data_IF_380643302727
#
_entry.id   IF_380643302727
#
_cell.length_a   1.000
_cell.length_b   1.000
_cell.length_c   1.000
_cell.angle_alpha   90.00
_cell.angle_beta   90.00
_cell.angle_gamma   90.00
#
_symmetry.space_group_name_H-M   'P 1'
#
loop_
_entity.id
_entity.type
_entity.pdbx_description
1 polymer ?
#
# COMPACT_ATOMS: atom_id res chain seq x y z
N UNK A 1 27.02 30.62 26.28
CA UNK A 1 28.15 29.42 26.41
C UNK A 1 26.82 27.81 26.40
N UNK A 2 26.14 27.66 25.68
CA UNK A 2 25.47 26.34 25.55
C UNK A 2 26.83 25.56 25.02
N UNK A 3 26.81 24.17 25.72
CA UNK A 3 28.06 23.31 25.82
C UNK A 3 26.85 22.02 24.60
N UNK A 4 27.09 21.72 23.76
CA UNK A 4 26.13 20.72 22.77
C UNK A 4 26.80 19.78 23.32
N UNK A 5 25.81 19.02 23.87
CA UNK A 5 26.45 17.30 23.97
C UNK A 5 26.23 16.36 23.07
N UNK A 6 27.41 16.06 22.04
CA UNK A 6 27.16 15.07 21.20
C UNK A 6 27.21 13.41 21.90
N UNK A 7 26.06 13.02 21.92
CA UNK A 7 26.17 11.48 22.13
C UNK A 7 26.29 10.60 20.74
N UNK A 8 27.42 9.97 21.26
CA UNK A 8 28.01 9.13 20.17
C UNK A 8 27.70 7.84 20.92
N UNK A 9 26.63 7.46 20.06
CA UNK A 9 26.27 5.77 20.34
C UNK A 9 27.41 4.84 19.91
N UNK A 10 28.02 4.11 20.52
CA UNK A 10 29.27 3.35 19.95
C UNK A 10 28.12 2.17 19.75
N UNK A 11 27.86 1.46 18.67
CA UNK A 11 27.34 -0.12 18.51
C UNK A 11 28.72 -1.05 18.56
N UNK A 12 28.21 -1.47 19.34
CA UNK A 12 29.29 -2.82 20.08
C UNK A 12 28.93 -3.65 18.18
N UNK A 13 29.83 -3.95 17.61
CA UNK A 13 30.32 -5.11 16.25
C UNK A 13 30.40 -6.13 16.64
N UNK A 14 29.13 -7.00 17.60
CA UNK A 14 29.50 -7.84 17.78
C UNK A 14 29.31 -9.24 16.60
N UNK A 15 31.10 -9.91 16.80
CA UNK A 15 31.66 -10.78 15.43
C UNK A 15 31.27 -12.23 16.15
N UNK A 16 29.90 -12.58 15.86
CA UNK A 16 29.87 -14.01 16.31
C UNK A 16 30.91 -15.07 15.53
N UNK A 17 31.53 -15.21 15.74
CA UNK A 17 32.55 -16.32 15.72
C UNK A 17 31.25 -17.61 15.53
N UNK A 18 30.82 -17.99 14.07
CA UNK A 18 29.81 -19.09 14.14
C UNK A 18 30.76 -20.43 14.16
N UNK A 19 31.32 -21.03 14.85
CA UNK A 19 31.75 -22.44 14.86
C UNK A 19 31.19 -22.98 13.75
N UNK A 20 31.28 -23.55 12.66
CA UNK A 20 30.96 -24.46 11.86
C UNK A 20 31.06 -25.89 12.40
N UNK A 21 29.98 -26.43 13.10
CA UNK A 21 30.07 -27.40 13.69
C UNK A 21 28.65 -28.19 12.83
N UNK A 22 29.04 -29.20 11.90
CA UNK A 22 28.46 -30.28 11.24
C UNK A 22 28.45 -29.82 9.57
N UNK A 23 28.00 -31.18 9.31
CA UNK A 23 28.35 -30.87 7.35
C UNK A 23 26.97 -29.98 6.65
N UNK A 24 27.42 -29.21 6.14
CA UNK A 24 26.36 -28.45 5.54
C UNK A 24 25.65 -29.02 4.80
N UNK A 25 24.25 -29.31 5.17
CA UNK A 25 23.15 -30.04 4.56
C UNK A 25 23.48 -29.58 3.26
N UNK A 26 22.99 -30.11 2.19
CA UNK A 26 23.10 -29.30 0.62
C UNK A 26 21.88 -28.71 0.27
N UNK A 27 22.37 -27.51 -0.57
CA UNK A 27 21.70 -26.80 -0.41
C UNK A 27 20.09 -27.01 -1.41
N UNK A 28 19.29 -26.78 -0.55
CA UNK A 28 18.10 -27.58 -0.86
C UNK A 28 17.41 -25.99 -2.17
N UNK A 29 17.23 -26.85 -3.55
CA UNK A 29 16.38 -26.36 -4.25
C UNK A 29 15.13 -25.44 -3.91
N UNK A 30 15.88 -24.11 -4.83
CA UNK A 30 14.38 -23.04 -4.55
C UNK A 30 13.25 -23.56 -5.10
N UNK A 31 12.13 -23.40 -4.16
CA UNK A 31 10.77 -23.71 -4.35
C UNK A 31 10.49 -22.87 -5.29
N UNK A 32 9.61 -23.36 -5.90
CA UNK A 32 8.67 -23.47 -7.17
C UNK A 32 7.55 -23.03 -6.88
N UNK A 33 7.43 -21.69 -7.28
CA UNK A 33 5.30 -20.96 -6.39
C UNK A 33 4.56 -21.38 -8.36
N UNK A 34 3.92 -21.41 -8.42
CA UNK A 34 2.80 -21.30 -9.28
C UNK A 34 3.14 -19.80 -10.01
N UNK A 35 2.18 -20.32 -11.79
CA UNK A 35 3.01 -18.68 -12.05
C UNK A 35 1.66 -17.73 -12.32
N UNK A 36 0.87 -17.85 -11.23
CA UNK A 36 -0.39 -16.70 -11.63
C UNK A 36 -0.93 -17.00 -10.27
N UNK A 37 -1.18 -15.32 -9.25
CA UNK A 37 -1.90 -15.34 -8.14
C UNK A 37 -3.00 -14.35 -8.08
N UNK A 38 -4.25 -14.97 -7.62
CA UNK A 38 -5.23 -13.92 -7.75
C UNK A 38 -5.55 -13.59 -6.08
N UNK A 39 -5.92 -12.84 -5.52
CA UNK A 39 -6.64 -12.35 -4.41
C UNK A 39 -6.82 -11.27 -3.99
N UNK A 40 -7.30 -10.65 -2.94
CA UNK A 40 -7.22 -9.39 -2.39
C UNK A 40 -6.52 -8.47 -1.48
N UNK A 41 -6.36 -7.40 -1.82
CA UNK A 41 -5.70 -6.15 -0.88
C UNK A 41 -6.85 -5.67 0.47
N UNK A 42 -6.34 -5.89 1.84
CA UNK A 42 -6.61 -4.93 3.04
C UNK A 42 -5.87 -3.78 2.58
N UNK A 43 -6.32 -2.32 2.40
CA UNK A 43 -5.59 -1.34 2.62
C UNK A 43 -5.26 -0.56 4.39
N UNK A 44 -5.02 -0.20 4.78
CA UNK A 44 -4.56 0.81 5.92
C UNK A 44 -3.92 1.89 5.51
N UNK A 45 -4.40 3.12 5.71
CA UNK A 45 -3.75 4.30 5.25
C UNK A 45 -3.80 5.48 6.07
N UNK A 46 -3.13 6.37 5.61
CA UNK A 46 -3.50 7.67 6.72
C UNK A 46 -4.96 8.54 6.47
N UNK A 47 -5.48 8.10 5.85
CA UNK A 47 -6.90 8.42 5.30
C UNK A 47 -7.94 7.55 5.96
N UNK A 48 -7.30 6.28 6.25
CA UNK A 48 -8.21 5.13 6.65
C UNK A 48 -8.24 3.95 5.84
N UNK A 49 -8.98 3.10 5.63
CA UNK A 49 -9.34 1.79 5.11
C UNK A 49 -9.47 1.73 3.61
N UNK A 50 -8.90 0.71 3.39
CA UNK A 50 -9.79 0.83 2.17
C UNK A 50 -9.54 -0.87 1.61
N UNK A 51 -10.19 -1.25 0.28
CA UNK A 51 -9.84 -2.71 0.01
C UNK A 51 -9.83 -2.82 -1.25
N UNK A 52 -8.84 -3.44 -1.97
CA UNK A 52 -8.86 -4.52 -3.25
C UNK A 52 -8.91 -5.55 -3.91
N UNK A 53 -7.89 -6.13 -5.28
CA UNK A 53 -8.11 -6.90 -5.52
C UNK A 53 -6.87 -6.90 -6.62
N UNK A 54 -6.01 -7.92 -6.74
CA UNK A 54 -4.70 -8.05 -7.65
C UNK A 54 -5.07 -9.23 -8.23
N UNK A 55 -4.40 -9.28 -9.51
CA UNK A 55 -3.77 -10.87 -10.43
C UNK A 55 -2.54 -10.16 -10.32
N UNK A 56 -1.29 -11.27 -10.29
CA UNK A 56 -0.04 -11.85 -10.52
C UNK A 56 0.10 -12.99 -11.41
N UNK A 57 1.04 -12.10 -12.48
CA UNK A 57 1.69 -12.97 -13.40
C UNK A 57 3.68 -13.34 -13.09
N UNK A 58 3.78 -14.34 -12.74
CA UNK A 58 5.67 -14.70 -12.43
C UNK A 58 6.00 -14.68 -13.76
N UNK A 59 6.46 -14.00 -14.22
CA UNK A 59 7.41 -14.31 -15.50
C UNK A 59 8.80 -15.42 -14.95
N UNK A 60 9.47 -15.26 -14.17
CA UNK A 60 10.49 -16.11 -13.45
C UNK A 60 10.50 -16.21 -11.63
N UNK A 61 11.47 -16.33 -11.23
CA UNK A 61 11.72 -16.53 -9.82
C UNK A 61 11.88 -15.26 -9.50
N UNK A 62 12.44 -14.15 -9.99
CA UNK A 62 12.83 -12.63 -9.72
C UNK A 62 11.50 -12.04 -10.35
N UNK A 63 10.57 -11.93 -11.44
CA UNK A 63 10.07 -10.70 -11.61
C UNK A 63 8.97 -11.29 -11.74
N UNK A 64 7.75 -10.38 -11.31
CA UNK A 64 6.43 -10.68 -11.23
C UNK A 64 5.82 -9.55 -12.07
N UNK A 65 4.62 -9.59 -13.00
CA UNK A 65 3.73 -8.94 -13.38
C UNK A 65 2.49 -8.09 -12.48
N UNK A 66 1.92 -7.51 -12.42
CA UNK A 66 0.76 -7.73 -11.54
C UNK A 66 -0.39 -6.62 -12.21
N UNK A 67 -1.67 -6.41 -12.47
CA UNK A 67 -2.87 -5.53 -12.09
C UNK A 67 -3.30 -5.77 -10.61
N UNK A 68 -3.51 -4.64 -10.38
CA UNK A 68 -4.20 -4.64 -9.07
C UNK A 68 -5.43 -3.06 -9.23
N UNK A 69 -6.61 -3.21 -8.54
CA UNK A 69 -7.92 -2.60 -8.22
C UNK A 69 -7.59 -2.29 -6.98
N UNK A 70 -8.46 -1.02 -6.51
CA UNK A 70 -8.42 -1.12 -5.13
C UNK A 70 -9.11 0.32 -4.78
N UNK A 71 -10.16 0.58 -3.85
CA UNK A 71 -11.13 1.66 -3.47
C UNK A 71 -10.69 2.05 -1.83
N UNK A 72 -10.01 3.07 -1.66
CA UNK A 72 -9.76 3.88 -0.39
C UNK A 72 -10.53 4.98 -0.26
N UNK A 73 -10.65 5.37 0.91
CA UNK A 73 -10.67 6.68 0.86
C UNK A 73 -9.29 7.95 1.19
N UNK A 74 -9.63 9.14 0.41
CA UNK A 74 -8.27 9.86 0.53
C UNK A 74 -8.71 11.01 1.24
N UNK A 75 -8.00 12.25 2.95
CA UNK A 75 -8.46 12.80 3.31
C UNK A 75 -7.28 13.74 3.11
N UNK A 76 -8.05 14.88 3.49
CA UNK A 76 -7.27 16.16 3.48
C UNK A 76 -5.97 16.21 4.67
N UNK A 77 -4.83 16.39 4.43
CA UNK A 77 -3.54 16.54 5.44
C UNK A 77 -4.33 17.95 6.72
N UNK A 78 -5.11 18.77 6.56
CA UNK A 78 -5.63 19.85 7.28
C UNK A 78 -7.40 19.52 7.75
N UNK A 79 -7.72 18.20 7.50
CA UNK A 79 -9.01 17.79 8.38
C UNK A 79 -8.62 17.23 9.53
N UNK A 80 -9.42 17.69 10.73
CA UNK A 80 -9.36 17.80 12.37
C UNK A 80 -10.73 17.40 12.16
N UNK A 81 -10.56 16.34 12.59
CA UNK A 81 -11.94 15.47 13.41
C UNK A 81 -12.26 16.10 15.08
N UNK A 82 -13.32 16.49 15.28
CA UNK A 82 -13.73 17.23 16.78
C UNK A 82 -14.77 16.28 17.06
N UNK A 83 -15.09 16.46 18.50
CA UNK A 83 -16.33 15.25 18.79
C UNK A 83 -17.03 16.34 20.04
N UNK A 84 -18.13 16.89 19.46
CA UNK A 84 -19.09 17.21 19.87
C UNK A 84 -19.40 16.45 21.56
N UNK A 85 -20.16 17.57 22.57
CA UNK A 85 -20.49 16.94 23.92
C UNK A 85 -21.56 15.77 23.63
N UNK A 86 -21.82 15.26 22.29
CA UNK A 86 -22.73 14.36 22.73
C UNK A 86 -22.28 12.86 22.07
N UNK A 87 -20.77 13.40 21.77
CA UNK A 87 -20.16 12.29 21.41
C UNK A 87 -19.79 11.88 19.59
N UNK A 88 -20.79 12.93 18.76
CA UNK A 88 -20.66 12.30 17.52
C UNK A 88 -19.29 13.63 17.08
N UNK A 89 -18.75 12.61 15.92
CA UNK A 89 -17.64 13.58 15.25
C UNK A 89 -18.36 14.51 14.12
N UNK A 90 -17.46 14.89 13.73
CA UNK A 90 -17.43 16.11 12.89
C UNK A 90 -16.05 16.89 11.99
N UNK A 91 -15.91 16.94 11.16
CA UNK A 91 -14.92 17.98 10.39
C UNK A 91 -15.41 19.01 10.02
N UNK A 92 -14.93 19.91 10.64
CA UNK A 92 -14.96 21.75 10.61
C UNK A 92 -14.37 22.04 8.80
N UNK A 93 -15.47 22.51 7.94
CA UNK A 93 -15.15 22.80 6.17
C UNK A 93 -15.12 21.71 5.99
N UNK A 94 -15.43 20.65 5.79
CA UNK A 94 -15.42 19.43 5.04
C UNK A 94 -16.62 19.24 4.26
N UNK A 95 -16.64 19.24 2.97
CA UNK A 95 -17.44 19.72 2.25
C UNK A 95 -17.91 18.16 0.88
N UNK A 96 -16.98 17.65 0.83
CA UNK A 96 -17.03 16.52 -0.08
C UNK A 96 -16.09 14.85 0.71
N UNK A 97 -16.72 13.90 0.76
CA UNK A 97 -15.95 12.83 0.66
C UNK A 97 -15.15 12.65 -0.44
N UNK A 98 -13.91 12.12 -0.12
CA UNK A 98 -12.87 11.76 -1.40
C UNK A 98 -12.42 10.25 -0.94
N UNK A 99 -13.20 9.24 -2.47
CA UNK A 99 -12.44 8.36 -1.89
C UNK A 99 -11.74 7.79 -3.56
N UNK A 100 -11.12 7.17 -3.97
CA UNK A 100 -10.07 6.96 -4.87
C UNK A 100 -9.80 5.42 -5.18
N UNK A 101 -10.23 5.08 -6.65
CA UNK A 101 -10.36 3.77 -7.36
C UNK A 101 -8.98 3.83 -8.30
N UNK A 102 -7.86 3.85 -7.91
CA UNK A 102 -6.88 3.44 -9.14
C UNK A 102 -6.93 1.94 -9.12
N UNK A 103 -6.66 1.85 -10.75
CA UNK A 103 -6.02 0.35 -11.50
C UNK A 103 -4.79 0.89 -11.95
N UNK A 104 -3.81 0.14 -11.27
CA UNK A 104 -2.38 -0.07 -11.58
C UNK A 104 -1.87 -1.11 -12.07
N UNK A 105 -1.28 -1.05 -13.39
CA UNK A 105 -0.16 -2.04 -13.82
C UNK A 105 1.06 -1.70 -13.33
N UNK A 106 1.78 -2.57 -13.58
CA UNK A 106 3.17 -2.73 -12.54
C UNK A 106 4.08 -4.28 -12.47
N UNK A 107 5.18 -3.93 -12.15
CA UNK A 107 5.79 -4.87 -11.76
C UNK A 107 6.62 -5.17 -10.42
N UNK A 108 6.54 -6.46 -9.84
CA UNK A 108 7.31 -6.91 -8.42
C UNK A 108 8.97 -7.43 -9.17
N UNK A 109 9.51 -7.16 -8.40
CA UNK A 109 11.25 -7.63 -8.06
C UNK A 109 11.23 -8.52 -7.21
N UNK A 110 11.45 -9.61 -6.97
CA UNK A 110 11.92 -10.25 -5.56
C UNK A 110 13.22 -9.87 -5.32
N UNK A 111 13.70 -9.75 -4.12
CA UNK A 111 14.95 -9.63 -3.26
C UNK A 111 15.57 -10.88 -3.10
N UNK A 112 17.06 -11.19 -2.76
CA UNK A 112 17.39 -12.18 -1.57
C UNK A 112 17.23 -13.37 -2.29
N UNK A 113 16.70 -13.82 -3.23
CA UNK A 113 16.24 -14.94 -4.19
C UNK A 113 17.01 -16.12 -4.00
N UNK A 114 18.71 -15.97 -3.51
CA UNK A 114 19.84 -16.58 -3.25
C UNK A 114 19.54 -16.95 -2.29
N UNK A 115 19.43 -16.05 -1.04
CA UNK A 115 19.75 -16.37 0.36
C UNK A 115 18.65 -16.83 1.23
N UNK A 116 17.28 -16.32 0.53
CA UNK A 116 16.35 -16.85 1.11
C UNK A 116 15.27 -17.94 0.40
N UNK A 117 15.82 -18.83 0.85
CA UNK A 117 14.71 -19.91 -0.58
C UNK A 117 13.34 -20.38 0.35
N UNK A 118 13.65 -19.86 1.09
CA UNK A 118 12.17 -20.79 2.04
C UNK A 118 11.06 -19.75 1.44
N UNK A 119 9.83 -19.92 2.88
CA UNK A 119 9.11 -19.21 2.48
C UNK A 119 8.47 -17.23 2.49
N UNK A 120 9.59 -17.07 2.69
CA UNK A 120 9.93 -15.20 2.94
C UNK A 120 10.61 -14.89 1.56
N UNK A 121 9.38 -14.35 0.84
CA UNK A 121 10.06 -13.59 -0.66
C UNK A 121 10.04 -11.99 -0.35
N UNK A 122 10.93 -11.37 0.40
CA UNK A 122 10.72 -9.93 -0.10
C UNK A 122 10.88 -9.18 -1.52
N UNK A 123 10.13 -8.13 -1.42
CA UNK A 123 10.18 -7.52 -2.98
C UNK A 123 9.79 -6.22 -3.10
N UNK A 124 10.54 -5.62 -4.29
CA UNK A 124 9.96 -4.14 -4.06
C UNK A 124 8.95 -4.05 -5.55
N UNK A 125 8.43 -3.46 -5.43
CA UNK A 125 7.25 -3.24 -6.37
C UNK A 125 6.89 -1.26 -7.07
N UNK A 126 6.42 -1.04 -8.37
CA UNK A 126 6.18 -0.17 -8.73
C UNK A 126 5.37 -0.37 -9.89
N UNK A 127 3.69 0.48 -9.46
CA UNK A 127 2.40 0.56 -10.70
C UNK A 127 2.31 1.92 -10.88
N UNK A 128 1.69 1.71 -12.27
CA UNK A 128 1.31 2.65 -12.69
C UNK A 128 -0.31 2.81 -13.26
N UNK A 129 -1.10 4.23 -13.44
CA UNK A 129 -2.60 3.79 -14.14
C UNK A 129 -3.43 4.21 -13.62
N UNK A 130 -4.70 5.07 -14.54
CA UNK A 130 -5.86 5.79 -14.35
C UNK A 130 -6.58 5.34 -12.87
N UNK A 131 -6.69 6.80 -12.30
CA UNK A 131 -7.39 6.70 -11.08
C UNK A 131 -8.92 7.49 -11.40
N UNK A 132 -9.84 6.91 -10.90
CA UNK A 132 -11.19 7.28 -10.68
C UNK A 132 -11.14 7.99 -9.56
N UNK A 133 -11.93 9.36 -9.50
CA UNK A 133 -11.82 9.78 -7.95
C UNK A 133 -12.93 10.11 -7.86
N UNK A 134 -13.70 9.67 -7.01
CA UNK A 134 -15.31 9.45 -6.46
C UNK A 134 -15.51 11.09 -5.41
N UNK A 135 -16.29 11.95 -5.58
CA UNK A 135 -16.35 12.88 -4.35
C UNK A 135 -17.71 12.73 -3.99
N UNK A 136 -18.44 12.78 -2.64
CA UNK A 136 -19.81 12.53 -2.30
C UNK A 136 -19.78 13.73 -1.19
N UNK A 137 -21.10 14.36 -1.37
CA UNK A 137 -21.11 15.69 0.09
C UNK A 137 -21.24 14.80 1.30
N UNK A 138 -20.44 15.52 1.82
CA UNK A 138 -20.35 15.50 3.21
C UNK A 138 -21.52 15.80 4.02
N UNK A 139 -22.25 16.70 3.96
CA UNK A 139 -23.39 16.79 4.85
C UNK A 139 -24.79 15.92 4.46
N UNK A 140 -24.44 15.08 3.47
CA UNK A 140 -25.81 14.07 3.39
C UNK A 140 -25.13 12.51 4.47
N UNK A 141 -26.02 11.46 4.28
CA UNK A 141 -25.86 10.55 5.12
C UNK A 141 -25.40 9.48 3.91
N UNK A 142 -24.40 8.81 4.40
CA UNK A 142 -23.08 7.87 3.78
C UNK A 142 -23.79 7.21 2.36
N UNK A 143 -24.60 6.67 2.68
CA UNK A 143 -25.41 5.59 1.71
C UNK A 143 -26.25 6.76 0.76
N UNK A 144 -26.77 7.76 1.14
CA UNK A 144 -27.90 8.97 -0.14
C UNK A 144 -26.54 9.45 -1.11
N UNK A 145 -25.62 9.86 -0.16
CA UNK A 145 -24.59 10.73 -0.62
C UNK A 145 -23.88 9.75 -1.99
N UNK A 146 -24.10 9.15 -2.13
CA UNK A 146 -23.83 8.03 -3.22
C UNK A 146 -24.21 8.69 -4.64
N UNK A 147 -26.06 8.92 -4.70
CA UNK A 147 -26.68 9.23 -5.80
C UNK A 147 -26.29 10.82 -6.43
N UNK A 148 -25.69 11.44 -5.53
CA UNK A 148 -24.83 12.74 -5.52
C UNK A 148 -23.48 12.72 -5.91
N UNK A 149 -23.17 11.51 -6.52
CA UNK A 149 -21.32 11.42 -6.67
C UNK A 149 -20.73 11.99 -7.56
N UNK A 150 -19.98 12.81 -7.89
CA UNK A 150 -18.73 13.68 -8.67
C UNK A 150 -17.86 12.38 -9.08
N UNK A 151 -17.57 12.47 -10.37
CA UNK A 151 -16.48 11.15 -10.60
C UNK A 151 -15.38 12.32 -11.55
N UNK A 152 -14.30 12.23 -11.03
CA UNK A 152 -13.03 13.07 -11.91
C UNK A 152 -12.05 12.12 -12.38
N UNK A 153 -11.21 11.80 -13.30
CA UNK A 153 -10.21 10.88 -13.95
C UNK A 153 -8.78 11.42 -13.42
N UNK A 154 -8.37 10.84 -13.05
CA UNK A 154 -6.64 10.78 -12.65
C UNK A 154 -5.50 10.38 -12.83
N UNK A 155 -4.21 10.65 -13.00
CA UNK A 155 -3.11 9.46 -13.53
C UNK A 155 -2.59 9.38 -12.06
N UNK A 156 -2.26 7.94 -11.97
CA UNK A 156 -1.68 7.80 -10.69
C UNK A 156 -0.52 6.44 -10.46
N UNK A 157 0.05 6.38 -9.11
CA UNK A 157 0.75 5.08 -9.45
C UNK A 157 1.32 5.07 -7.94
N UNK A 158 1.81 4.15 -7.64
CA UNK A 158 2.94 3.74 -6.07
C UNK A 158 4.06 3.01 -6.29
N UNK A 159 4.80 3.48 -5.54
CA UNK A 159 6.10 2.49 -5.40
C UNK A 159 5.59 1.74 -3.98
N UNK A 160 6.39 0.72 -4.17
CA UNK A 160 6.56 -0.09 -2.77
C UNK A 160 7.65 -0.87 -2.34
N UNK A 161 7.33 -1.75 -1.18
CA UNK A 161 8.19 -2.83 -0.27
C UNK A 161 7.45 -3.67 0.30
N UNK A 162 7.67 -4.96 -0.14
CA UNK A 162 6.76 -5.60 0.89
C UNK A 162 7.28 -7.33 1.10
N UNK A 163 6.50 -8.14 1.91
CA UNK A 163 7.28 -9.61 1.67
C UNK A 163 5.82 -10.51 1.24
N UNK A 164 5.82 -11.54 0.91
CA UNK A 164 5.19 -12.52 0.29
C UNK A 164 4.98 -13.76 1.41
N UNK A 165 5.09 -14.11 2.25
CA UNK A 165 4.73 -15.55 3.18
C UNK A 165 4.33 -16.28 2.52
N UNK A 166 4.98 -17.59 1.86
CA UNK A 166 4.01 -18.50 1.55
C UNK A 166 3.86 -19.60 3.11
N UNK A 167 2.67 -19.66 3.23
CA UNK A 167 2.50 -20.81 4.40
C UNK A 167 2.73 -21.99 3.47
N UNK A 168 1.90 -22.45 2.17
CA UNK A 168 2.30 -23.82 1.46
C UNK A 168 2.37 -23.40 -0.01
N UNK A 169 2.12 -23.85 -1.22
CA UNK A 169 2.57 -23.60 -2.58
C UNK A 169 1.40 -22.58 -3.20
N UNK A 170 -0.02 -23.32 -2.77
CA UNK A 170 -0.87 -22.54 -3.29
C UNK A 170 -1.59 -21.20 -2.43
N UNK A 171 -1.28 -20.88 -1.18
CA UNK A 171 -1.72 -19.89 -0.29
C UNK A 171 -0.70 -18.74 -0.48
N UNK A 172 -0.88 -17.42 -0.98
CA UNK A 172 -0.27 -16.33 -0.82
C UNK A 172 -0.57 -15.36 0.60
N UNK A 173 0.19 -15.16 1.33
CA UNK A 173 -0.07 -13.92 2.62
C UNK A 173 1.14 -13.26 2.35
N UNK A 174 0.95 -11.78 2.51
CA UNK A 174 1.78 -10.59 2.23
C UNK A 174 1.54 -9.45 3.27
N UNK A 175 2.54 -8.94 3.43
CA UNK A 175 2.04 -7.47 3.50
C UNK A 175 3.23 -5.90 2.54
N UNK A 176 2.63 -5.38 2.57
CA UNK A 176 3.12 -4.73 1.18
C UNK A 176 2.98 -3.10 1.74
N UNK A 177 4.12 -2.40 1.80
CA UNK A 177 4.16 -0.56 2.06
C UNK A 177 4.39 -0.13 0.63
N UNK A 178 3.34 1.05 0.74
CA UNK A 178 3.01 1.51 -0.97
C UNK A 178 2.58 3.07 -0.64
N UNK A 179 3.51 3.86 -1.21
CA UNK A 179 2.98 5.19 -1.07
C UNK A 179 2.87 5.48 -2.74
N UNK A 180 1.55 6.00 -2.77
CA UNK A 180 0.80 6.66 -3.50
C UNK A 180 0.57 8.27 -4.20
N UNK A 181 1.15 7.83 -5.73
CA UNK A 181 0.94 9.30 -6.04
C UNK A 181 -0.04 9.56 -6.72
N UNK A 182 -1.20 10.75 -7.12
CA UNK A 182 -2.50 10.70 -7.84
C UNK A 182 -2.07 12.11 -8.20
N UNK A 183 -2.30 12.27 -9.91
CA UNK A 183 -2.48 13.56 -9.85
C UNK A 183 -3.48 13.95 -10.75
N UNK A 184 -4.31 15.06 -10.62
CA UNK A 184 -5.59 15.33 -11.66
C UNK A 184 -4.77 16.26 -12.48
N UNK A 185 -5.50 16.10 -14.01
CA UNK A 185 -5.36 17.14 -14.99
C UNK A 185 -5.66 18.96 -14.55
N UNK A 186 -6.63 18.98 -13.77
CA UNK A 186 -7.40 20.03 -13.44
C UNK A 186 -6.70 20.77 -12.23
N UNK A 187 -8.13 21.38 -11.58
CA UNK A 187 -7.82 22.14 -10.26
C UNK A 187 -7.59 21.08 -9.34
N UNK A 188 -8.30 19.62 -9.85
CA UNK A 188 -8.12 18.66 -9.05
C UNK A 188 -9.79 18.56 -8.22
N UNK A 189 -10.09 17.62 -6.57
CA UNK A 189 -11.21 17.65 -5.93
C UNK A 189 -11.28 18.71 -4.54
N UNK A 190 -12.45 19.20 -4.07
CA UNK A 190 -12.60 19.68 -3.24
C UNK A 190 -12.89 18.99 -2.52
N UNK A 191 -12.16 18.51 -1.01
CA UNK A 191 -12.26 18.33 0.01
C UNK A 191 -12.60 19.11 1.50
N UNK A 192 -12.17 19.89 1.44
CA UNK A 192 -12.49 21.00 2.25
C UNK A 192 -13.12 22.81 1.67
N UNK A 193 -14.03 23.24 2.04
CA UNK A 193 -14.39 24.29 1.64
C UNK A 193 -13.46 25.43 1.14
N UNK A 194 -13.62 25.90 -0.05
CA UNK A 194 -12.35 26.89 -1.10
C UNK A 194 -11.20 25.88 -1.11
N UNK A 195 -11.09 24.64 -1.11
CA UNK A 195 -9.61 24.15 -1.19
C UNK A 195 -9.55 22.99 -2.23
N UNK A 196 -9.38 23.26 -3.15
CA UNK A 196 -8.53 22.33 -4.53
C UNK A 196 -7.46 21.45 -4.32
N UNK A 197 -7.36 20.18 -4.31
CA UNK A 197 -6.29 19.23 -4.17
C UNK A 197 -5.80 19.08 -5.60
N UNK A 198 -4.36 19.33 -6.61
CA UNK A 198 -4.44 18.62 -7.48
C UNK A 198 -3.88 17.25 -7.45
N UNK A 199 -3.53 17.09 -6.25
CA UNK A 199 -2.69 15.65 -5.50
C UNK A 199 -2.88 15.02 -4.38
N UNK A 200 -3.54 13.61 -4.68
CA UNK A 200 -4.13 13.18 -3.49
C UNK A 200 -3.21 11.75 -3.64
N UNK A 201 -3.37 11.05 -2.41
CA UNK A 201 -2.33 9.62 -2.63
C UNK A 201 -1.92 9.65 -0.66
N UNK A 202 -1.46 9.00 -0.98
CA UNK A 202 -0.04 9.07 0.78
C UNK A 202 -0.04 7.43 0.68
N UNK A 203 0.70 7.22 2.11
CA UNK A 203 1.18 5.75 2.39
C UNK A 203 0.46 5.03 3.30
N UNK A 204 0.61 3.85 2.51
CA UNK A 204 -0.66 2.39 2.75
C UNK A 204 0.33 1.43 3.12
N UNK A 205 -0.03 0.84 4.38
CA UNK A 205 0.25 -0.88 4.61
C UNK A 205 -1.10 -1.63 4.02
N UNK A 206 -0.61 -2.18 3.34
CA UNK A 206 -1.13 -3.53 2.61
C UNK A 206 -1.06 -4.95 3.03
N UNK A 207 -2.48 -5.86 3.53
CA UNK A 207 -2.25 -7.08 3.73
C UNK A 207 -3.05 -7.58 2.42
N UNK A 208 -2.18 -8.59 1.63
CA UNK A 208 -2.27 -9.53 0.69
C UNK A 208 -2.91 -10.70 1.12
N UNK A 209 -3.78 -11.40 0.29
CA UNK A 209 -4.39 -12.54 0.50
C UNK A 209 -4.87 -13.07 -0.41
N UNK A 210 -4.26 -14.75 -1.13
CA UNK A 210 -4.30 -14.78 -2.26
C UNK A 210 -4.21 -15.92 -2.84
N UNK A 211 -4.38 -16.72 -3.38
CA UNK A 211 -3.84 -18.15 -3.96
C UNK A 211 -3.34 -17.91 -5.46
N UNK A 212 -2.26 -18.94 -5.15
CA UNK A 212 -1.53 -18.56 -6.28
C UNK A 212 -1.68 -20.41 -7.20
N UNK A 213 -1.39 -20.70 -8.79
CA UNK A 213 -2.60 -21.56 -9.43
C UNK A 213 -1.29 -21.77 -10.67
#
# INVERSE_FOLDING_TARGET
MRKLITLIIIIPFITSFSQEIGEIAPDSPPKVFPPKAIGFDLLIGESGFGFGGFYRLNLSTKFTLFADISISESKDEREFEYIDVYGNTFTVGKVNRVFQVPLNFGAQFRLFEKELTDNLRPYINAGVGPTLVLTTPYAEEFFNAFSNTKTKIAAGGYVGFGANFGIDESNLLGVNFRYYIIKFFDEGVESLEGRFKDRIGGFYVTINFGFMY
#
